data_IF_225586022374
#
_entry.id   IF_225586022374
#
_cell.length_a   1.000
_cell.length_b   1.000
_cell.length_c   1.000
_cell.angle_alpha   90.00
_cell.angle_beta   90.00
_cell.angle_gamma   90.00
#
_symmetry.space_group_name_H-M   'P 1'
#
loop_
_entity.id
_entity.type
_entity.pdbx_description
1 polymer ?
#
# COMPACT_ATOMS: atom_id res chain seq x y z
N UNK A 1 3.59 12.92 7.92
CA UNK A 1 2.19 12.06 7.34
C UNK A 1 2.27 10.35 7.91
N UNK A 2 1.59 9.44 8.62
CA UNK A 2 1.46 8.56 8.92
C UNK A 2 0.16 7.75 8.72
N UNK A 3 0.88 6.86 7.69
CA UNK A 3 -0.10 5.81 6.96
C UNK A 3 -0.83 4.62 7.64
N UNK A 4 -1.37 4.36 7.94
CA UNK A 4 -2.05 2.77 8.75
C UNK A 4 -2.80 2.01 7.62
N UNK A 5 -2.63 1.23 7.40
CA UNK A 5 -3.62 -0.03 6.29
C UNK A 5 -3.51 -1.01 7.22
N UNK A 6 -4.69 -1.23 7.51
CA UNK A 6 -5.10 -2.60 8.33
C UNK A 6 -6.05 -4.08 7.25
N UNK A 7 -5.42 -4.97 7.01
CA UNK A 7 -6.76 -5.53 6.23
C UNK A 7 -6.96 -7.26 7.15
N UNK A 8 -7.70 -7.82 6.55
CA UNK A 8 -8.24 -9.47 7.39
C UNK A 8 -7.32 -10.08 7.07
N UNK A 9 -6.25 -11.16 8.22
CA UNK A 9 -5.55 -12.18 6.95
C UNK A 9 -6.57 -13.26 7.67
N UNK A 10 -6.61 -14.10 6.33
CA UNK A 10 -7.25 -15.69 6.61
C UNK A 10 -6.00 -16.20 6.48
N UNK A 11 -6.38 -16.99 7.80
CA UNK A 11 -5.61 -18.21 8.20
C UNK A 11 -5.37 -19.44 7.28
N UNK A 12 -4.10 -20.16 7.11
CA UNK A 12 -3.89 -20.70 6.23
C UNK A 12 -4.31 -22.43 6.99
N UNK A 13 -5.67 -23.19 5.84
CA UNK A 13 -6.35 -24.03 6.73
C UNK A 13 -5.29 -25.22 6.32
N UNK A 14 -4.62 -24.83 5.70
CA UNK A 14 -3.41 -26.29 5.39
C UNK A 14 -2.52 -26.64 6.48
N UNK A 15 -2.60 -26.96 8.05
CA UNK A 15 -2.26 -27.64 8.96
C UNK A 15 -2.91 -29.17 8.80
N UNK A 16 -3.80 -29.09 7.97
CA UNK A 16 -4.73 -30.84 7.46
C UNK A 16 -4.49 -31.24 6.41
N UNK A 17 -3.87 -30.77 5.31
CA UNK A 17 -4.49 -30.76 4.34
C UNK A 17 -2.74 -31.17 3.49
N UNK A 18 -2.34 -32.65 3.34
CA UNK A 18 -1.04 -33.13 2.30
C UNK A 18 -0.44 -32.44 1.22
N UNK A 19 -1.22 -31.86 0.82
CA UNK A 19 -1.80 -31.55 -0.99
C UNK A 19 -0.31 -30.12 -0.94
N UNK A 20 0.06 -29.37 0.10
CA UNK A 20 0.45 -28.01 0.19
C UNK A 20 1.60 -28.71 0.37
N UNK A 21 2.51 -28.71 -0.65
CA UNK A 21 4.20 -29.10 -0.36
C UNK A 21 4.63 -27.91 -0.92
N UNK A 22 4.51 -26.69 -0.69
CA UNK A 22 5.22 -25.55 -0.82
C UNK A 22 4.90 -23.98 0.26
N UNK A 23 3.42 -24.50 1.30
CA UNK A 23 2.95 -23.22 1.61
C UNK A 23 2.96 -23.60 2.74
N UNK A 24 3.81 -24.26 3.71
CA UNK A 24 3.63 -24.59 5.23
C UNK A 24 4.14 -23.65 5.99
N UNK A 25 4.93 -23.03 5.91
CA UNK A 25 5.56 -20.90 6.71
C UNK A 25 4.24 -20.23 6.06
N UNK A 26 3.33 -20.19 4.88
CA UNK A 26 3.02 -18.99 4.72
C UNK A 26 1.22 -18.95 5.26
N UNK A 27 1.46 -18.08 6.08
CA UNK A 27 0.17 -18.15 7.24
C UNK A 27 -0.75 -16.59 6.28
N UNK A 28 -0.38 -16.23 6.18
CA UNK A 28 -1.24 -15.20 5.08
C UNK A 28 -1.92 -15.31 3.76
N UNK A 29 -3.57 -14.92 3.88
CA UNK A 29 -4.15 -15.23 2.71
C UNK A 29 -3.13 -14.56 1.70
N UNK A 30 -3.40 -13.53 1.57
CA UNK A 30 -2.71 -12.37 0.77
C UNK A 30 -2.41 -11.35 1.88
N UNK A 31 -1.10 -10.59 1.26
CA UNK A 31 -0.51 -9.57 2.05
C UNK A 31 -0.75 -8.26 1.22
N UNK A 32 -1.44 -7.67 1.74
CA UNK A 32 -1.28 -5.88 1.03
C UNK A 32 -0.74 -5.06 1.62
N UNK A 33 0.00 -4.71 0.44
CA UNK A 33 0.94 -3.53 0.95
C UNK A 33 0.81 -2.38 0.19
N UNK A 34 1.30 -0.91 1.18
CA UNK A 34 0.84 0.12 0.31
C UNK A 34 2.00 0.62 0.56
N UNK A 35 2.49 1.54 -1.39
CA UNK A 35 3.41 2.53 -1.97
C UNK A 35 3.23 3.74 -1.89
N UNK A 36 3.99 4.68 -1.93
CA UNK A 36 3.62 6.28 -2.15
C UNK A 36 4.75 6.51 -3.72
N UNK A 37 4.31 7.28 -4.50
CA UNK A 37 4.91 7.69 -5.46
C UNK A 37 6.05 8.77 -5.27
N UNK A 38 7.01 8.82 -5.37
CA UNK A 38 8.37 9.37 -5.32
C UNK A 38 8.14 10.76 -5.59
N UNK A 39 8.92 11.68 -4.67
CA UNK A 39 8.56 13.77 -6.06
C UNK A 39 9.18 13.69 -6.86
N UNK A 40 10.42 12.71 -7.24
CA UNK A 40 10.98 12.92 -8.70
C UNK A 40 10.44 11.75 -9.81
N UNK A 41 9.54 11.06 -9.05
CA UNK A 41 9.40 9.85 -9.80
C UNK A 41 7.98 9.79 -10.72
N UNK A 42 7.99 9.41 -11.84
CA UNK A 42 6.79 9.72 -12.69
C UNK A 42 5.60 9.14 -12.38
N UNK A 43 4.59 8.86 -12.70
CA UNK A 43 3.34 8.20 -12.68
C UNK A 43 4.00 6.59 -13.30
N UNK A 44 3.59 6.59 -14.43
CA UNK A 44 4.12 4.98 -15.55
C UNK A 44 5.59 4.36 -14.62
N UNK A 45 6.38 5.12 -14.04
CA UNK A 45 7.63 4.41 -13.63
C UNK A 45 7.13 3.58 -11.98
N UNK A 46 6.49 4.82 -11.16
CA UNK A 46 5.48 4.40 -10.29
C UNK A 46 5.09 2.70 -10.05
N UNK A 47 4.27 2.80 -11.24
CA UNK A 47 3.51 1.65 -11.32
C UNK A 47 4.17 0.91 -11.83
N UNK A 48 5.22 0.78 -13.04
CA UNK A 48 6.46 -0.40 -12.92
C UNK A 48 7.36 -0.58 -12.03
N UNK A 49 7.31 0.21 -10.60
CA UNK A 49 7.40 -0.16 -9.57
C UNK A 49 6.92 -1.13 -8.61
N UNK A 50 5.70 -1.14 -8.62
CA UNK A 50 4.69 -1.49 -7.86
C UNK A 50 4.18 -3.02 -8.75
N UNK A 51 4.01 -2.86 -9.57
CA UNK A 51 3.23 -3.86 -10.57
C UNK A 51 4.49 -4.76 -11.27
N UNK A 52 5.10 -6.05 -11.54
CA UNK A 52 6.01 -6.26 -11.28
C UNK A 52 5.39 -6.95 -12.71
N UNK A 53 4.07 -7.36 -13.57
CA UNK A 53 3.81 -7.48 -14.68
C UNK A 53 3.63 -6.64 -15.31
N UNK A 54 3.90 -5.15 -15.06
CA UNK A 54 4.07 -3.56 -15.96
C UNK A 54 5.20 -3.43 -16.23
N UNK A 55 6.48 -4.34 -15.65
CA UNK A 55 7.93 -4.61 -16.33
C UNK A 55 7.96 -5.42 -17.43
N UNK A 56 7.92 -4.44 -18.78
CA UNK A 56 8.83 -5.37 -20.11
C UNK A 56 9.41 -6.17 -19.35
N UNK A 57 9.64 -7.78 -19.92
CA UNK A 57 10.81 -8.53 -19.82
C UNK A 57 11.75 -7.85 -20.67
N UNK A 58 13.17 -8.11 -19.92
CA UNK A 58 14.12 -8.15 -19.59
C UNK A 58 14.63 -6.22 -19.88
N UNK A 59 14.26 -5.99 -19.24
CA UNK A 59 14.45 -4.25 -18.72
C UNK A 59 14.86 -4.32 -17.39
N UNK A 60 16.12 -4.68 -16.90
CA UNK A 60 16.32 -3.96 -15.75
C UNK A 60 15.91 -2.78 -14.83
N UNK A 61 15.22 -2.89 -13.93
CA UNK A 61 14.55 -1.77 -13.04
C UNK A 61 15.18 -1.45 -12.75
N UNK A 62 16.72 -0.42 -13.19
CA UNK A 62 17.06 0.20 -11.75
C UNK A 62 16.15 0.63 -10.33
N UNK A 63 16.36 0.19 -9.42
CA UNK A 63 15.45 0.31 -8.28
C UNK A 63 16.50 1.93 -7.87
N UNK A 64 15.84 2.93 -7.99
CA UNK A 64 15.96 3.80 -7.60
C UNK A 64 15.81 4.10 -6.39
N UNK A 65 16.86 5.00 -5.77
CA UNK A 65 17.03 4.61 -4.20
C UNK A 65 15.68 4.77 -3.25
N UNK A 66 16.30 4.31 -2.26
CA UNK A 66 15.21 4.10 -0.77
C UNK A 66 14.79 5.50 -0.49
N UNK A 67 13.55 5.46 -0.48
CA UNK A 67 12.96 6.64 0.01
C UNK A 67 13.03 6.71 1.55
N UNK A 68 14.23 7.30 2.23
CA UNK A 68 14.53 7.40 3.33
C UNK A 68 13.90 8.12 4.26
N UNK A 69 13.36 9.03 3.95
CA UNK A 69 12.22 9.34 4.84
C UNK A 69 11.09 9.05 5.23
N UNK A 70 11.28 7.62 5.51
CA UNK A 70 10.22 6.62 6.14
C UNK A 70 11.06 6.19 7.63
N UNK A 71 10.18 6.12 8.85
CA UNK A 71 10.85 5.61 9.96
C UNK A 71 10.79 4.19 9.75
N UNK A 72 10.13 3.61 9.64
CA UNK A 72 10.18 2.17 9.86
C UNK A 72 10.53 1.23 8.86
N UNK A 73 9.99 2.13 7.35
CA UNK A 73 10.52 1.79 6.19
C UNK A 73 9.93 0.09 5.52
N UNK A 74 10.05 -0.06 4.40
CA UNK A 74 9.27 -1.37 3.26
C UNK A 74 9.17 -2.42 3.93
N UNK A 75 10.25 -2.71 4.82
CA UNK A 75 10.69 -4.35 5.40
C UNK A 75 9.87 -4.53 6.44
N UNK A 76 9.85 -3.78 7.72
CA UNK A 76 9.75 -3.72 8.86
C UNK A 76 7.93 -3.08 8.88
N UNK A 77 7.64 -2.08 8.42
CA UNK A 77 6.30 -1.89 8.20
C UNK A 77 5.25 -2.89 8.03
N UNK A 78 5.31 -4.48 7.41
CA UNK A 78 4.44 -5.07 6.92
C UNK A 78 4.28 -6.59 7.57
N UNK A 79 4.87 -6.54 9.03
CA UNK A 79 4.47 -7.26 9.52
C UNK A 79 3.01 -7.53 10.46
N UNK A 80 2.49 -8.91 9.84
CA UNK A 80 1.14 -8.93 10.41
C UNK A 80 -0.19 -8.22 10.05
N UNK A 81 -1.13 -8.01 10.06
CA UNK A 81 -2.95 -7.19 9.63
C UNK A 81 -2.72 -6.07 9.47
N UNK A 82 -1.97 -5.14 10.43
CA UNK A 82 -2.05 -3.72 10.35
C UNK A 82 -0.26 -3.32 9.99
N UNK A 83 -0.55 -2.82 8.86
CA UNK A 83 0.80 -2.20 8.44
C UNK A 83 0.63 -0.33 8.63
N UNK A 84 1.63 0.60 9.39
CA UNK A 84 1.73 1.52 9.87
C UNK A 84 2.87 2.33 9.76
N UNK A 85 3.70 2.90 9.19
CA UNK A 85 4.31 3.85 8.68
C UNK A 85 4.41 5.37 9.08
N UNK A 86 5.68 6.25 9.48
CA UNK A 86 5.40 7.75 9.46
C UNK A 86 7.07 7.55 8.48
N UNK A 87 6.24 9.30 7.81
CA UNK A 87 6.99 9.79 6.28
C UNK A 87 7.31 11.27 6.88
N UNK A 88 8.46 11.60 6.91
CA UNK A 88 8.53 12.95 7.66
C UNK A 88 9.52 13.61 6.55
N UNK A 89 9.01 14.72 6.04
CA UNK A 89 9.51 15.51 5.26
C UNK A 89 9.40 17.07 5.40
N UNK A 90 9.17 17.91 4.47
CA UNK A 90 8.22 19.10 4.01
C UNK A 90 7.04 19.19 3.22
N UNK A 91 6.31 20.18 3.45
CA UNK A 91 4.72 19.99 3.23
C UNK A 91 4.89 20.11 1.23
N UNK A 92 6.02 20.79 1.08
CA UNK A 92 5.90 20.53 -0.97
C UNK A 92 6.60 19.04 -1.22
N UNK A 93 6.94 18.32 -0.53
CA UNK A 93 7.55 17.32 -0.70
C UNK A 93 6.26 16.23 -0.55
N UNK A 94 5.53 16.43 0.20
CA UNK A 94 4.17 15.23 0.45
C UNK A 94 3.41 15.80 -0.59
N UNK A 95 3.15 16.89 -0.96
CA UNK A 95 2.22 17.52 -2.46
C UNK A 95 2.82 16.61 -3.84
N UNK A 96 4.06 17.26 -3.82
CA UNK A 96 4.84 16.69 -4.70
C UNK A 96 4.24 15.06 -5.01
N UNK A 97 3.99 14.38 -3.71
CA UNK A 97 4.07 12.82 -4.11
C UNK A 97 2.09 12.60 -4.81
N UNK A 98 1.16 13.06 -4.30
CA UNK A 98 0.32 12.67 -4.67
C UNK A 98 -0.84 11.87 -4.97
N UNK A 99 0.39 10.59 -5.10
CA UNK A 99 -0.41 9.48 -4.90
C UNK A 99 -0.33 8.40 -4.53
N UNK A 100 -0.77 7.68 -3.53
CA UNK A 100 -0.54 6.28 -3.03
C UNK A 100 -0.86 5.28 -3.60
N UNK A 101 -0.89 3.68 -4.08
CA UNK A 101 -1.50 2.67 -3.81
C UNK A 101 -1.00 1.45 -3.09
N UNK A 102 -2.53 1.16 -3.16
CA UNK A 102 -2.56 -0.21 -2.06
C UNK A 102 -2.44 -1.31 -3.50
N UNK A 103 -1.81 -2.54 -2.84
CA UNK A 103 -1.66 -3.69 -3.82
C UNK A 103 -1.35 -4.81 -3.05
N UNK A 104 -2.01 -5.86 -4.02
CA UNK A 104 -2.01 -7.27 -3.46
C UNK A 104 -0.28 -7.93 -3.60
N UNK A 105 -0.26 -8.45 -2.88
CA UNK A 105 1.42 -9.26 -2.62
C UNK A 105 1.27 -10.97 -2.12
N UNK A 106 1.70 -11.89 -3.26
CA UNK A 106 1.33 -13.10 -2.86
C UNK A 106 1.34 -13.85 -1.57
N UNK A 107 -0.13 -14.33 -1.37
CA UNK A 107 -0.12 -15.27 -0.53
C UNK A 107 -0.87 -16.51 -0.87
N UNK A 108 -1.02 -17.63 0.43
CA UNK A 108 -1.83 -19.12 0.14
C UNK A 108 -3.01 -19.15 -0.42
N UNK A 109 -3.58 -17.98 -1.06
CA UNK A 109 -4.94 -17.52 -2.31
C UNK A 109 -4.09 -18.31 -3.78
N UNK A 110 -2.96 -17.52 -3.84
CA UNK A 110 -2.70 -17.92 -5.39
C UNK A 110 -2.27 -19.29 -5.50
N UNK A 111 -2.39 -20.11 -4.42
CA UNK A 111 -1.65 -21.36 -4.43
C UNK A 111 -2.68 -22.27 -4.65
N UNK A 112 -4.03 -21.96 -3.93
CA UNK A 112 -5.20 -22.60 -3.69
C UNK A 112 -6.26 -22.26 -5.29
N UNK A 113 -5.93 -22.91 -6.15
CA UNK A 113 -6.55 -23.06 -7.74
C UNK A 113 -7.72 -23.62 -6.97
N UNK A 114 -7.99 -24.79 -6.68
CA UNK A 114 -9.09 -25.48 -5.92
C UNK A 114 -10.35 -24.94 -5.42
N UNK A 115 -10.11 -23.55 -4.81
CA UNK A 115 -10.79 -23.09 -4.09
C UNK A 115 -11.52 -21.62 -4.49
N UNK A 116 -11.09 -21.35 -5.56
CA UNK A 116 -11.61 -20.17 -6.51
C UNK A 116 -11.93 -18.94 -5.68
N UNK A 117 -10.62 -18.43 -4.73
CA UNK A 117 -10.35 -17.44 -4.16
C UNK A 117 -9.80 -16.62 -4.75
N UNK A 118 -9.76 -16.32 -5.80
CA UNK A 118 -8.99 -14.98 -7.09
C UNK A 118 -9.81 -14.15 -7.41
N UNK A 119 -11.33 -14.04 -7.42
CA UNK A 119 -12.53 -13.03 -7.85
C UNK A 119 -13.23 -12.98 -6.14
N UNK A 120 -12.82 -12.97 -4.95
CA UNK A 120 -13.09 -12.57 -3.44
C UNK A 120 -12.89 -11.14 -3.43
N UNK A 121 -13.82 -10.22 -3.08
CA UNK A 121 -13.20 -9.03 -2.98
C UNK A 121 -12.55 -8.84 -1.19
N UNK A 122 -11.27 -8.14 -1.33
CA UNK A 122 -10.85 -8.33 -0.16
C UNK A 122 -11.23 -6.43 0.78
N UNK A 123 -11.55 -6.97 1.74
CA UNK A 123 -11.91 -5.36 2.77
C UNK A 123 -10.63 -5.30 3.34
N UNK A 124 -10.03 -4.19 3.20
CA UNK A 124 -9.02 -3.10 3.95
C UNK A 124 -9.50 -1.89 4.45
N UNK A 125 -8.95 -1.06 5.33
CA UNK A 125 -9.21 0.10 6.36
C UNK A 125 -7.74 0.77 5.83
N UNK A 126 -8.03 2.03 4.88
CA UNK A 126 -6.48 2.96 5.10
C UNK A 126 -6.92 4.51 5.51
N UNK A 127 -6.05 4.60 6.57
CA UNK A 127 -6.25 5.70 7.34
C UNK A 127 -4.86 6.62 7.09
N UNK A 128 -5.09 7.66 6.48
CA UNK A 128 -3.76 8.58 6.68
C UNK A 128 -3.99 9.64 7.20
N UNK A 129 -3.11 10.23 8.53
CA UNK A 129 -2.73 11.50 9.12
C UNK A 129 -1.81 12.12 8.87
N UNK A 130 -1.91 13.08 8.64
CA UNK A 130 -1.58 14.08 8.14
C UNK A 130 -0.95 15.23 9.08
N UNK A 131 0.39 15.30 9.80
CA UNK A 131 0.69 16.08 11.46
C UNK A 131 1.80 17.17 10.82
N UNK A 132 1.48 18.18 11.30
CA UNK A 132 2.56 19.49 10.96
C UNK A 132 3.03 20.07 12.41
N UNK A 133 3.95 20.89 12.41
CA UNK A 133 4.43 21.62 13.38
C UNK A 133 3.03 22.59 14.02
N UNK A 134 3.13 23.31 14.99
CA UNK A 134 1.68 24.50 15.31
C UNK A 134 2.27 25.28 14.16
N UNK A 135 1.56 25.68 13.59
CA UNK A 135 1.36 26.73 12.75
C UNK A 135 -0.10 27.23 12.56
N UNK A 136 -0.21 28.52 12.52
CA UNK A 136 -1.43 29.67 13.03
C UNK A 136 -2.22 29.42 11.49
N UNK A 137 -2.04 28.27 10.85
CA UNK A 137 -2.92 28.29 9.33
C UNK A 137 -4.04 27.36 9.81
N UNK A 138 -4.93 27.93 9.73
CA UNK A 138 -6.29 26.67 9.91
C UNK A 138 -6.39 25.70 8.29
N UNK A 139 -5.92 24.60 8.84
CA UNK A 139 -6.03 23.30 7.39
C UNK A 139 -7.32 22.70 7.17
N UNK A 140 -7.46 23.05 8.38
CA UNK A 140 -9.47 22.34 7.94
C UNK A 140 -10.36 23.01 7.58
N UNK A 141 -10.56 24.04 7.80
CA UNK A 141 -11.35 24.84 6.84
C UNK A 141 -11.13 24.58 5.84
N UNK A 142 -10.11 24.86 5.16
CA UNK A 142 -9.90 24.68 3.41
C UNK A 142 -9.75 23.68 2.69
N UNK A 143 -9.19 22.34 3.81
CA UNK A 143 -9.38 21.03 2.95
C UNK A 143 -11.01 20.79 3.11
N UNK A 144 -11.83 20.82 4.00
CA UNK A 144 -13.01 20.58 4.04
C UNK A 144 -13.75 21.38 2.68
N UNK A 145 -13.54 22.66 3.06
CA UNK A 145 -14.36 23.02 1.37
C UNK A 145 -13.96 22.38 0.27
N UNK A 146 -12.39 22.19 -0.23
CA UNK A 146 -12.25 21.05 -0.99
C UNK A 146 -13.01 19.71 -1.48
N UNK A 147 -13.28 19.24 -0.38
CA UNK A 147 -13.57 18.13 -0.52
C UNK A 147 -15.26 17.93 -0.84
N UNK A 148 -16.09 18.87 0.15
CA UNK A 148 -17.55 18.92 -0.10
C UNK A 148 -18.02 19.74 -1.90
N UNK A 149 -16.44 20.63 -1.85
CA UNK A 149 -17.04 20.86 -3.67
C UNK A 149 -16.77 19.45 -4.59
N UNK A 150 -15.49 18.89 -4.16
CA UNK A 150 -15.78 17.76 -5.62
C UNK A 150 -17.11 16.44 -5.26
N UNK A 151 -17.52 16.84 -3.55
CA UNK A 151 -18.33 15.88 -3.79
C UNK A 151 -19.74 15.87 -4.61
N UNK A 152 -19.93 17.20 -5.37
CA UNK A 152 -21.23 17.65 -5.80
C UNK A 152 -21.43 17.59 -7.08
N UNK A 153 -19.99 17.01 -7.85
CA UNK A 153 -19.71 16.61 -9.21
C UNK A 153 -20.47 15.17 -9.51
N UNK A 154 -21.35 14.77 -9.24
CA UNK A 154 -21.68 13.73 -10.35
C UNK A 154 -22.72 13.73 -11.22
N UNK A 155 -22.12 13.99 -12.57
CA UNK A 155 -23.26 14.11 -13.85
C UNK A 155 -22.84 13.05 -14.43
#
# INVERSE_FOLDING_TARGET
MRVTLSHFIEGNPGACDASFSGSRYQYESLGLRFEIRRPAESTPDFLKRINKNEREKGVKFESTSTDSDWLIGPKNRVRGSIHSDIWIGTAADLANRGMLAVFPVTGWWKNSINRERYNIPIRYSLIITITTPDSEIDLYTVVQNQILNESSIKV
#
